data_IF_315112789225
#
_entry.id   IF_315112789225
#
_cell.length_a   1.000
_cell.length_b   1.000
_cell.length_c   1.000
_cell.angle_alpha   90.00
_cell.angle_beta   90.00
_cell.angle_gamma   90.00
#
_symmetry.space_group_name_H-M   'P 1'
#
loop_
_entity.id
_entity.type
_entity.pdbx_description
1 polymer ?
#
# COMPACT_ATOMS: atom_id res chain seq x y z
N UNK A 1 4.70 13.74 -20.79
CA UNK A 1 4.92 12.56 -20.50
C UNK A 1 3.57 11.74 -20.28
N UNK A 2 2.92 10.75 -21.49
CA UNK A 2 1.87 10.26 -21.01
C UNK A 2 2.46 9.15 -20.00
N UNK A 3 1.30 9.77 -18.73
CA UNK A 3 1.52 8.70 -17.58
C UNK A 3 0.84 7.62 -17.74
N UNK A 4 1.62 6.24 -17.92
CA UNK A 4 1.36 5.30 -18.16
C UNK A 4 1.13 4.30 -16.59
N UNK A 5 0.10 4.03 -16.50
CA UNK A 5 -0.55 3.23 -15.39
C UNK A 5 -0.37 2.17 -15.25
N UNK A 6 0.65 1.39 -14.74
CA UNK A 6 1.50 0.53 -14.35
C UNK A 6 0.02 -0.71 -14.52
N UNK A 7 -0.55 -0.97 -13.89
CA UNK A 7 -1.70 -1.85 -13.36
C UNK A 7 -2.27 -1.87 -14.94
N UNK A 8 -2.94 -0.88 -15.28
CA UNK A 8 -4.21 -0.91 -16.43
C UNK A 8 -3.42 -1.20 -18.00
N UNK A 9 -1.76 -1.21 -18.18
CA UNK A 9 -1.20 -1.46 -18.84
C UNK A 9 -0.67 -3.29 -18.87
N UNK A 10 -0.38 -3.65 -17.33
CA UNK A 10 -0.57 -4.96 -17.22
C UNK A 10 -1.96 -5.66 -17.17
N UNK A 11 -3.31 -5.27 -17.29
CA UNK A 11 -4.18 -5.52 -17.35
C UNK A 11 -4.24 -5.98 -18.72
N UNK A 12 -4.21 -4.76 -19.80
CA UNK A 12 -3.86 -4.96 -21.28
C UNK A 12 -3.19 -6.20 -21.98
N UNK A 13 -1.69 -6.10 -21.30
CA UNK A 13 -1.04 -6.65 -22.04
C UNK A 13 -1.82 -8.22 -21.66
N UNK A 14 -2.54 -8.45 -20.55
CA UNK A 14 -2.73 -9.68 -20.25
C UNK A 14 -4.29 -10.00 -21.20
N UNK A 15 -4.70 -9.17 -21.18
CA UNK A 15 -5.86 -9.11 -22.20
C UNK A 15 -5.38 -9.77 -24.00
N UNK A 16 -4.09 -8.97 -24.05
CA UNK A 16 -3.62 -9.59 -25.61
C UNK A 16 -2.97 -10.49 -25.76
N UNK A 17 -2.82 -11.23 -24.35
CA UNK A 17 -1.71 -12.57 -23.95
C UNK A 17 -0.58 -12.53 -24.51
N UNK A 18 0.22 -11.26 -23.96
CA UNK A 18 1.65 -11.04 -24.25
C UNK A 18 2.37 -11.23 -23.03
N UNK A 19 1.51 -11.48 -21.84
CA UNK A 19 1.90 -11.62 -20.15
C UNK A 19 0.81 -13.27 -19.99
N UNK A 20 1.40 -14.05 -19.28
CA UNK A 20 0.65 -14.94 -18.67
C UNK A 20 0.05 -14.64 -17.08
N UNK A 21 0.62 -13.76 -16.64
CA UNK A 21 0.13 -12.78 -15.24
C UNK A 21 0.95 -11.84 -14.92
N UNK A 22 0.57 -11.09 -14.31
CA UNK A 22 1.54 -9.85 -13.22
C UNK A 22 0.93 -9.79 -11.62
N UNK A 23 2.01 -9.04 -11.25
CA UNK A 23 1.91 -8.79 -9.66
C UNK A 23 1.02 -7.19 -9.73
N UNK A 24 -0.01 -7.42 -8.95
CA UNK A 24 -0.90 -5.78 -8.83
C UNK A 24 -1.31 -5.61 -7.39
N UNK A 25 -1.67 -4.09 -7.15
CA UNK A 25 -2.32 -3.32 -6.30
C UNK A 25 -3.59 -3.58 -6.29
N UNK A 26 -4.37 -3.79 -5.22
CA UNK A 26 -5.94 -3.78 -5.32
C UNK A 26 -6.80 -3.10 -6.44
N UNK A 27 -6.72 -2.25 -7.25
CA UNK A 27 -6.96 -0.85 -8.43
C UNK A 27 -6.75 -2.24 -9.27
N UNK A 28 -5.73 -2.83 -9.70
CA UNK A 28 -5.07 -3.07 -10.88
C UNK A 28 -5.46 -4.64 -10.99
N UNK A 29 -6.19 -5.66 -9.90
CA UNK A 29 -6.46 -6.78 -9.81
C UNK A 29 -8.18 -6.26 -9.76
N UNK A 30 -8.93 -5.26 -9.63
CA UNK A 30 -10.23 -5.16 -9.86
C UNK A 30 -10.36 -5.08 -10.88
N UNK A 31 -9.88 -4.17 -11.57
CA UNK A 31 -9.78 -3.65 -12.86
C UNK A 31 -9.47 -5.15 -14.04
N UNK A 32 -8.54 -5.98 -13.69
CA UNK A 32 -8.57 -6.83 -13.98
C UNK A 32 -9.44 -8.13 -14.31
N UNK A 33 -9.74 -8.37 -12.72
CA UNK A 33 -11.12 -9.77 -12.29
C UNK A 33 -12.20 -8.91 -13.35
N UNK A 34 -12.76 -7.68 -12.88
CA UNK A 34 -14.14 -7.53 -13.17
C UNK A 34 -14.03 -7.35 -14.57
N UNK A 35 -13.16 -6.84 -15.17
CA UNK A 35 -13.57 -7.25 -17.07
C UNK A 35 -13.24 -8.31 -17.72
N UNK A 36 -13.24 -9.85 -16.30
CA UNK A 36 -12.84 -10.89 -17.22
C UNK A 36 -11.28 -10.96 -17.80
N UNK A 37 -10.91 -10.05 -18.02
CA UNK A 37 -9.22 -10.57 -18.51
C UNK A 37 -8.36 -11.54 -17.62
N UNK A 38 -8.57 -11.62 -16.35
CA UNK A 38 -7.96 -12.24 -15.64
C UNK A 38 -8.45 -13.00 -14.25
N UNK A 39 -8.02 -13.77 -13.30
CA UNK A 39 -8.47 -14.13 -12.41
C UNK A 39 -6.91 -14.31 -10.86
N UNK A 40 -7.54 -14.37 -10.10
CA UNK A 40 -6.37 -14.02 -8.82
C UNK A 40 -6.05 -15.64 -8.54
N UNK A 41 -4.80 -15.23 -8.42
CA UNK A 41 -4.03 -16.86 -8.57
C UNK A 41 -3.29 -17.31 -6.86
N UNK A 42 -3.11 -15.79 -6.64
CA UNK A 42 -2.14 -15.66 -5.80
C UNK A 42 -2.98 -14.58 -4.79
N UNK A 43 -3.22 -14.45 -3.60
CA UNK A 43 -3.89 -13.40 -2.84
C UNK A 43 -2.76 -13.36 -1.67
N UNK A 44 -1.51 -12.79 -1.28
CA UNK A 44 -0.94 -12.56 -0.26
C UNK A 44 -1.47 -12.60 0.81
N UNK A 45 -1.87 -11.37 0.91
CA UNK A 45 -3.13 -10.90 2.06
C UNK A 45 -4.14 -11.71 2.92
N UNK A 46 -4.30 -13.02 2.27
CA UNK A 46 -5.25 -14.14 2.67
C UNK A 46 -4.30 -15.53 3.08
N UNK A 47 -3.20 -15.22 3.14
CA UNK A 47 -2.15 -16.57 3.68
C UNK A 47 -1.80 -17.20 2.34
N UNK A 48 -1.93 -16.82 1.03
CA UNK A 48 -1.62 -17.61 0.18
C UNK A 48 0.13 -17.09 -0.11
N UNK A 49 1.17 -18.23 -0.96
CA UNK A 49 2.00 -18.15 -1.08
C UNK A 49 2.97 -18.39 -0.19
N UNK A 50 4.37 -18.04 -0.34
CA UNK A 50 5.31 -18.41 0.68
C UNK A 50 5.17 -17.87 2.09
N UNK A 51 5.61 -18.44 3.64
CA UNK A 51 5.38 -17.94 4.51
C UNK A 51 6.45 -16.99 4.41
N UNK A 52 5.77 -15.51 5.37
CA UNK A 52 6.24 -14.08 5.47
C UNK A 52 5.62 -13.36 4.49
N UNK A 53 5.55 -13.74 3.22
CA UNK A 53 5.34 -12.86 1.67
C UNK A 53 4.40 -11.70 1.71
N UNK A 54 3.31 -11.85 3.46
CA UNK A 54 2.53 -10.54 3.44
C UNK A 54 3.18 -9.54 3.58
N UNK A 55 4.05 -9.45 4.30
CA UNK A 55 4.73 -7.91 4.87
C UNK A 55 6.10 -7.58 3.72
N UNK A 56 5.96 -8.19 2.54
CA UNK A 56 6.93 -7.66 1.50
C UNK A 56 6.51 -6.67 0.78
N UNK A 57 5.29 -6.59 0.95
CA UNK A 57 4.29 -5.29 0.49
C UNK A 57 3.43 -4.49 0.91
N UNK A 58 4.40 -3.27 1.34
CA UNK A 58 2.94 -2.53 2.48
C UNK A 58 2.89 -0.74 1.81
N UNK A 59 2.10 -0.49 1.53
CA UNK A 59 1.84 1.44 1.55
C UNK A 59 2.47 1.89 2.73
N UNK A 60 3.76 3.07 2.62
CA UNK A 60 4.14 3.29 3.41
C UNK A 60 4.20 5.34 3.32
N UNK A 61 4.02 5.93 4.37
CA UNK A 61 4.61 7.46 4.05
C UNK A 61 5.67 7.29 4.42
N UNK A 62 6.76 7.96 3.66
CA UNK A 62 8.06 8.39 3.30
C UNK A 62 8.37 9.75 3.03
N UNK A 63 9.47 9.94 3.89
CA UNK A 63 10.15 11.80 3.68
C UNK A 63 11.46 11.28 4.07
N UNK A 64 12.48 11.99 3.79
CA UNK A 64 13.86 12.39 4.22
C UNK A 64 14.27 13.03 5.69
N UNK A 65 15.30 12.16 5.50
CA UNK A 65 15.46 12.47 7.55
C UNK A 65 15.91 13.98 7.36
N UNK A 66 16.39 14.22 6.54
CA UNK A 66 16.59 16.01 6.51
C UNK A 66 15.38 16.81 6.83
N UNK A 67 14.25 16.40 6.19
CA UNK A 67 12.87 16.97 6.62
C UNK A 67 12.56 16.65 7.95
N UNK A 68 12.77 15.17 8.39
CA UNK A 68 12.64 15.12 10.09
C UNK A 68 13.12 15.87 10.71
N UNK A 69 14.11 16.01 10.45
CA UNK A 69 15.47 17.16 11.63
C UNK A 69 15.56 17.85 11.33
N UNK A 70 15.10 18.62 9.98
CA UNK A 70 14.71 20.39 9.75
C UNK A 70 13.42 20.66 10.63
N UNK A 71 12.43 20.04 10.38
CA UNK A 71 11.13 20.01 10.47
C UNK A 71 10.08 18.98 11.12
N UNK A 72 10.52 18.65 12.16
CA UNK A 72 9.84 17.17 12.99
C UNK A 72 8.39 17.60 13.26
N UNK A 73 7.56 18.75 13.21
CA UNK A 73 6.44 19.09 13.81
C UNK A 73 5.33 18.61 12.02
N UNK A 74 6.14 19.24 10.84
CA UNK A 74 5.87 18.88 9.59
C UNK A 74 5.73 17.27 9.86
N UNK A 75 6.61 16.60 10.26
CA UNK A 75 6.62 14.97 9.81
C UNK A 75 5.32 14.82 10.61
N UNK A 76 5.76 14.92 11.79
CA UNK A 76 4.14 14.76 12.92
C UNK A 76 3.31 14.88 12.57
N UNK A 77 2.96 16.24 11.96
CA UNK A 77 1.59 16.60 11.56
C UNK A 77 1.11 15.22 9.99
N UNK A 78 1.76 15.20 9.19
CA UNK A 78 2.00 14.25 7.79
C UNK A 78 1.53 13.19 8.57
N UNK A 79 2.59 12.73 9.88
CA UNK A 79 1.12 11.46 10.40
C UNK A 79 0.22 11.59 11.56
N UNK A 80 0.03 12.11 11.91
CA UNK A 80 -1.49 12.92 12.53
C UNK A 80 -2.78 12.58 11.11
N UNK A 81 -2.24 13.65 10.14
CA UNK A 81 -3.28 13.43 8.93
C UNK A 81 -3.18 12.18 8.43
N UNK A 82 -2.48 11.23 7.93
CA UNK A 82 -2.36 9.81 7.68
C UNK A 82 -3.39 9.11 8.88
N UNK A 83 -3.44 9.37 10.09
CA UNK A 83 -3.95 8.94 10.69
C UNK A 83 -5.44 8.88 10.78
N UNK A 84 -5.64 10.45 11.00
CA UNK A 84 -7.21 10.47 10.86
C UNK A 84 -7.72 10.33 9.77
N UNK A 85 -6.40 10.47 8.87
CA UNK A 85 -7.59 9.77 7.40
C UNK A 85 -7.92 8.36 7.38
N UNK A 86 -7.06 7.67 8.05
CA UNK A 86 -7.29 6.10 8.31
C UNK A 86 -8.43 5.70 8.96
N UNK A 87 -8.75 6.22 10.20
CA UNK A 87 -9.88 6.81 10.67
C UNK A 87 -11.23 7.39 10.47
N UNK A 88 -11.35 8.10 9.47
CA UNK A 88 -12.22 8.54 8.91
C UNK A 88 -12.76 7.89 7.66
N UNK A 89 -12.13 6.57 7.04
CA UNK A 89 -12.22 5.86 5.95
C UNK A 89 -12.82 4.34 6.88
N UNK A 90 -12.15 4.32 8.28
CA UNK A 90 -12.83 3.18 8.68
C UNK A 90 -14.32 3.41 9.31
N UNK A 91 -14.28 4.81 9.51
CA UNK A 91 -15.57 5.12 9.95
C UNK A 91 -17.32 5.21 9.15
N UNK A 92 -16.46 5.47 7.66
CA UNK A 92 -17.28 5.71 6.66
C UNK A 92 -16.31 5.90 5.69
N UNK A 93 -16.92 4.04 4.90
CA UNK A 93 -15.96 4.00 3.61
C UNK A 93 -16.68 4.72 2.71
N UNK A 94 -17.90 5.42 2.73
CA UNK A 94 -18.05 6.71 1.52
C UNK A 94 -17.64 7.80 1.05
N UNK A 95 -16.23 7.92 2.23
CA UNK A 95 -15.36 9.11 1.73
C UNK A 95 -14.45 9.07 0.77
N UNK A 96 -14.41 7.69 0.26
CA UNK A 96 -13.09 6.90 -0.09
C UNK A 96 -14.08 7.30 -2.00
N UNK A 97 -15.10 7.28 -2.41
CA UNK A 97 -15.85 7.46 -3.13
C UNK A 97 -15.58 9.15 -3.64
N UNK A 98 -15.84 9.84 -2.38
CA UNK A 98 -16.21 11.21 -2.67
C UNK A 98 -14.69 11.68 -2.93
N UNK A 99 -13.34 11.14 -2.35
CA UNK A 99 -12.07 11.59 -2.71
C UNK A 99 -11.97 11.21 -4.32
N UNK A 100 -12.46 9.46 -4.42
CA UNK A 100 -12.08 9.04 -5.64
C UNK A 100 -12.45 10.41 -6.75
N UNK A 101 -13.68 10.18 -7.32
CA UNK A 101 -14.53 10.96 -8.31
C UNK A 101 -13.94 12.45 -8.00
N UNK A 102 -12.99 13.05 -7.16
CA UNK A 102 -12.28 14.27 -7.14
C UNK A 102 -11.54 14.38 -8.40
N UNK A 103 -10.24 12.90 -8.36
CA UNK A 103 -8.94 12.53 -8.58
C UNK A 103 -9.20 11.21 -10.16
N UNK A 104 -9.93 10.79 -9.67
CA UNK A 104 -10.00 9.82 -10.74
C UNK A 104 -10.73 9.51 -11.93
N UNK A 105 -11.00 9.06 -12.96
CA UNK A 105 -12.28 8.75 -14.18
C UNK A 105 -13.24 7.82 -13.61
N UNK A 106 -14.22 7.89 -13.83
CA UNK A 106 -15.58 7.44 -13.48
C UNK A 106 -15.42 6.41 -13.06
N UNK A 107 -14.81 5.11 -13.93
CA UNK A 107 -14.66 3.79 -13.90
C UNK A 107 -13.81 3.49 -12.70
N UNK A 108 -12.53 3.91 -12.64
CA UNK A 108 -12.30 3.76 -11.37
C UNK A 108 -12.26 4.48 -10.35
N UNK A 109 -13.06 5.11 -10.19
CA UNK A 109 -13.33 5.77 -8.59
C UNK A 109 -14.63 5.15 -8.54
N UNK A 110 -15.35 4.52 -9.04
CA UNK A 110 -16.62 3.78 -8.85
C UNK A 110 -15.72 2.19 -8.20
N UNK A 111 -14.62 2.09 -8.39
CA UNK A 111 -14.16 0.66 -7.75
C UNK A 111 -13.57 0.98 -6.49
N UNK A 112 -13.20 2.21 -6.01
CA UNK A 112 -12.40 2.71 -5.06
C UNK A 112 -12.95 2.04 -3.57
N UNK A 113 -14.11 2.52 -3.03
CA UNK A 113 -14.94 2.31 -1.95
C UNK A 113 -14.66 0.84 -1.86
N UNK A 114 -14.89 -0.13 -2.77
CA UNK A 114 -15.39 -1.63 -2.56
C UNK A 114 -13.94 -2.05 -2.44
N UNK A 115 -12.65 -1.37 -2.85
CA UNK A 115 -11.45 -1.90 -2.57
C UNK A 115 -11.20 -1.77 -1.06
N UNK A 116 -11.40 -0.05 -0.79
CA UNK A 116 -11.37 0.32 0.60
C UNK A 116 -12.12 -0.78 1.82
N UNK A 117 -12.94 -1.05 1.77
CA UNK A 117 -14.01 -1.80 2.56
C UNK A 117 -13.64 -2.78 2.76
N UNK A 118 -13.20 -3.58 1.93
CA UNK A 118 -11.99 -4.84 1.90
C UNK A 118 -10.85 -5.42 2.58
N UNK A 119 -10.64 -4.17 2.13
CA UNK A 119 -9.33 -3.80 3.06
C UNK A 119 -8.92 -3.12 4.34
N UNK A 120 -10.11 -2.74 4.71
CA UNK A 120 -10.61 -2.20 6.16
C UNK A 120 -9.34 -2.57 6.91
N UNK A 121 -9.44 -3.74 7.46
CA UNK A 121 -8.60 -4.61 8.35
C UNK A 121 -7.38 -4.35 8.54
N UNK A 122 -6.57 -3.99 6.65
CA UNK A 122 -5.15 -4.00 6.90
C UNK A 122 -5.10 -2.65 7.35
N UNK A 123 -5.54 -1.16 7.87
CA UNK A 123 -5.47 0.36 8.21
C UNK A 123 -4.92 0.10 9.20
N UNK A 124 -3.92 -0.16 9.30
CA UNK A 124 -3.00 0.58 10.51
C UNK A 124 -1.75 1.07 9.75
N UNK A 125 -1.71 2.44 10.55
CA UNK A 125 -0.52 3.34 10.61
C UNK A 125 0.81 2.94 11.33
N UNK A 126 0.87 2.24 12.11
CA UNK A 126 1.90 1.16 12.59
C UNK A 126 2.75 0.54 11.86
N UNK A 127 4.49 0.31 12.09
CA UNK A 127 5.04 -0.21 10.95
C UNK A 127 5.65 -0.99 12.24
N UNK A 128 5.36 -2.42 11.93
CA UNK A 128 6.24 -3.34 13.28
C UNK A 128 7.57 -3.76 12.71
N UNK A 129 8.71 -3.91 14.02
CA UNK A 129 9.79 -4.45 13.31
C UNK A 129 9.62 -5.99 12.75
N UNK A 130 8.41 -6.58 13.04
CA UNK A 130 8.30 -7.78 12.65
C UNK A 130 8.09 -7.83 10.70
N UNK A 131 7.68 -6.69 10.02
CA UNK A 131 7.31 -6.17 8.72
C UNK A 131 8.20 -5.95 7.91
N UNK A 132 9.32 -4.80 8.81
CA UNK A 132 10.78 -4.64 8.68
C UNK A 132 11.74 -5.89 8.37
N UNK A 133 11.73 -6.98 9.25
CA UNK A 133 12.48 -8.23 8.92
C UNK A 133 12.22 -8.83 8.24
N UNK A 134 10.84 -9.11 7.77
CA UNK A 134 10.11 -9.65 6.82
C UNK A 134 10.58 -9.09 5.40
N UNK A 135 10.58 -7.85 5.51
CA UNK A 135 11.24 -6.92 3.85
C UNK A 135 12.68 -7.12 4.12
N UNK A 136 13.74 -6.74 4.85
CA UNK A 136 14.98 -7.29 4.83
C UNK A 136 15.43 -8.66 4.32
N UNK A 137 14.59 -10.01 4.59
CA UNK A 137 14.94 -11.32 4.61
C UNK A 137 14.32 -11.23 3.17
N UNK A 138 13.36 -11.01 2.58
CA UNK A 138 12.70 -10.67 1.22
C UNK A 138 14.30 -9.92 0.46
N UNK A 139 14.54 -8.74 0.94
CA UNK A 139 15.62 -7.98 0.08
C UNK A 139 17.19 -8.69 0.19
N UNK A 140 17.49 -9.61 1.25
CA UNK A 140 18.35 -10.20 1.00
C UNK A 140 18.93 -11.62 -0.12
N UNK A 141 17.09 -12.15 0.13
CA UNK A 141 17.08 -13.25 -0.87
C UNK A 141 16.92 -13.00 -2.07
N UNK A 142 17.13 -11.85 -2.64
CA UNK A 142 16.96 -11.13 -3.99
C UNK A 142 18.25 -10.48 -4.42
N UNK A 143 19.11 -10.81 -3.09
CA UNK A 143 20.38 -10.27 -3.66
C UNK A 143 20.50 -8.16 -3.21
N UNK A 144 19.48 -8.11 -3.30
CA UNK A 144 19.12 -6.32 -3.00
C UNK A 144 19.91 -5.72 -2.17
N UNK A 145 20.11 -5.96 -1.07
CA UNK A 145 20.76 -5.87 0.49
C UNK A 145 21.93 -7.31 0.93
N UNK A 146 22.86 -6.64 1.16
CA UNK A 146 24.15 -7.33 1.75
C UNK A 146 23.97 -7.83 3.12
N UNK A 147 23.40 -7.12 4.05
CA UNK A 147 22.78 -7.22 5.00
C UNK A 147 21.51 -6.28 5.50
N UNK A 148 20.84 -6.91 6.69
CA UNK A 148 19.58 -6.24 7.39
C UNK A 148 19.87 -4.53 7.16
N UNK A 149 19.02 -4.15 7.08
CA UNK A 149 18.19 -2.52 7.53
C UNK A 149 18.25 -2.19 8.56
N UNK A 150 18.60 -1.87 9.53
CA UNK A 150 18.25 -1.38 11.54
C UNK A 150 16.81 -0.74 11.14
N UNK A 151 16.19 -1.60 12.28
CA UNK A 151 14.34 -0.86 12.15
C UNK A 151 14.40 0.39 12.69
N UNK A 152 15.21 0.86 13.13
CA UNK A 152 15.65 2.65 13.46
C UNK A 152 16.07 3.58 12.41
N UNK A 153 16.70 2.97 11.54
CA UNK A 153 17.12 3.94 9.83
C UNK A 153 16.30 3.17 9.02
N UNK A 154 14.98 2.11 9.35
CA UNK A 154 14.27 1.92 8.08
C UNK A 154 12.98 3.13 8.60
N UNK A 155 12.61 3.37 10.11
CA UNK A 155 11.38 3.79 10.09
C UNK A 155 11.69 4.79 11.52
N UNK A 156 10.84 6.25 11.42
CA UNK A 156 10.91 7.05 12.09
C UNK A 156 10.79 6.98 13.49
N UNK A 157 10.64 6.18 14.16
CA UNK A 157 10.23 5.67 16.19
C UNK A 157 10.24 6.37 16.72
N UNK A 158 10.34 7.79 16.54
CA UNK A 158 10.11 9.17 17.65
C UNK A 158 8.37 9.30 17.15
N UNK A 159 8.03 8.71 16.55
CA UNK A 159 6.69 9.28 16.25
C UNK A 159 5.67 8.23 16.12
N UNK A 160 6.26 7.07 16.82
CA UNK A 160 5.02 5.90 17.02
C UNK A 160 4.69 6.30 18.44
N UNK A 161 4.42 6.74 19.20
CA UNK A 161 2.96 7.81 20.05
C UNK A 161 1.81 8.08 19.30
N UNK A 162 1.96 8.52 17.93
CA UNK A 162 1.04 9.46 17.02
C UNK A 162 0.33 8.37 15.92
N UNK A 163 1.41 6.88 15.96
CA UNK A 163 0.32 5.91 14.81
C UNK A 163 -0.52 5.48 15.71
N UNK A 164 -1.14 5.72 16.68
CA UNK A 164 -2.29 4.95 17.17
C UNK A 164 -3.25 6.39 17.64
N UNK A 165 -4.79 6.24 17.37
CA UNK A 165 -5.51 7.08 17.76
C UNK A 165 -5.19 7.56 19.28
N UNK A 166 -5.68 8.71 20.03
CA UNK A 166 -5.25 9.09 20.59
C UNK A 166 -7.09 8.40 21.38
N UNK A 167 -6.79 7.93 22.45
CA UNK A 167 -7.66 7.64 23.61
C UNK A 167 -8.99 8.74 23.87
#
# INVERSE_FOLDING_TARGET
GTSVNFGLTAAQALERGEIDGFWANGMATEIAVTSGTGTVVLDVRRGDGPPGCFDYTMPVLATTDRLIDRSPEVAAAAVRALVATQQALKADVSRASEAGEKRFPPREAGLIAGIVERDLPFYDAAIGEHSVAAINDFARRMSILDEDAPYGQVVAVQFGELWRSGT
#
